data_IF_938713863572
#
_entry.id   IF_938713863572
#
_cell.length_a   1.000
_cell.length_b   1.000
_cell.length_c   1.000
_cell.angle_alpha   90.00
_cell.angle_beta   90.00
_cell.angle_gamma   90.00
#
_symmetry.space_group_name_H-M   'P 1'
#
loop_
_entity.id
_entity.type
_entity.pdbx_description
1 polymer ?
#
# COMPACT_ATOMS: atom_id res chain seq x y z
N UNK A 1 -14.86 -4.11 -17.84
CA UNK A 1 -15.29 -5.05 -16.51
C UNK A 1 -14.62 -6.32 -16.40
N UNK A 2 -13.82 -6.94 -17.96
CA UNK A 2 -12.90 -8.23 -17.46
C UNK A 2 -11.88 -8.07 -16.62
N UNK A 3 -11.01 -7.02 -16.58
CA UNK A 3 -9.86 -6.94 -16.08
C UNK A 3 -10.37 -7.14 -14.47
N UNK A 4 -11.63 -6.65 -14.11
CA UNK A 4 -11.85 -6.55 -12.43
C UNK A 4 -12.21 -8.26 -12.12
N UNK A 5 -13.37 -8.45 -12.90
CA UNK A 5 -13.17 -9.73 -12.91
C UNK A 5 -12.05 -10.90 -12.49
N UNK A 6 -11.38 -10.26 -13.28
CA UNK A 6 -9.87 -11.27 -12.98
C UNK A 6 -9.27 -11.10 -11.98
N UNK A 7 -8.81 -9.73 -11.56
CA UNK A 7 -8.34 -9.43 -10.63
C UNK A 7 -9.07 -9.47 -9.03
N UNK A 8 -10.17 -9.35 -9.38
CA UNK A 8 -11.08 -9.88 -7.82
C UNK A 8 -11.13 -11.50 -8.05
N UNK A 9 -11.71 -12.12 -8.93
CA UNK A 9 -10.92 -13.76 -9.34
C UNK A 9 -10.11 -13.90 -8.60
N UNK A 10 -8.73 -13.70 -8.76
CA UNK A 10 -7.77 -14.16 -8.64
C UNK A 10 -7.08 -13.88 -7.01
N UNK A 11 -7.80 -12.72 -6.72
CA UNK A 11 -7.64 -11.94 -5.44
C UNK A 11 -8.48 -12.93 -4.38
N UNK A 12 -9.22 -12.90 -4.67
CA UNK A 12 -10.37 -13.52 -4.06
C UNK A 12 -9.62 -15.18 -4.05
N UNK A 13 -9.34 -15.84 -4.91
CA UNK A 13 -9.15 -17.25 -4.98
C UNK A 13 -7.56 -17.29 -3.96
N UNK A 14 -6.72 -16.37 -4.32
CA UNK A 14 -5.56 -16.69 -3.37
C UNK A 14 -6.03 -16.14 -1.97
N UNK A 15 -6.75 -15.19 -1.28
CA UNK A 15 -7.39 -15.04 0.11
C UNK A 15 -7.54 -16.75 0.47
N UNK A 16 -8.75 -17.09 -0.23
CA UNK A 16 -9.51 -18.69 0.35
C UNK A 16 -8.20 -19.13 0.41
N UNK A 17 -6.94 -19.88 -0.27
CA UNK A 17 -5.96 -20.58 -0.22
C UNK A 17 -5.35 -20.46 0.90
N UNK A 18 -5.06 -18.73 1.50
CA UNK A 18 -4.41 -18.52 2.47
C UNK A 18 -4.86 -18.87 3.32
N UNK A 19 -6.29 -18.58 3.85
CA UNK A 19 -7.42 -19.09 4.87
C UNK A 19 -7.52 -20.78 4.93
N UNK A 20 -7.29 -21.30 3.88
CA UNK A 20 -7.49 -23.17 3.66
C UNK A 20 -6.03 -23.89 4.38
N UNK A 21 -4.98 -22.76 4.19
CA UNK A 21 -3.48 -23.13 4.74
C UNK A 21 -3.24 -22.84 5.42
N UNK A 22 -4.07 -21.82 6.59
CA UNK A 22 -3.92 -21.60 7.87
C UNK A 22 -2.97 -20.67 7.98
N UNK A 23 -2.72 -19.83 6.88
CA UNK A 23 -1.75 -18.80 6.74
C UNK A 23 -2.13 -17.64 8.09
N UNK A 24 -0.71 -18.05 9.39
CA UNK A 24 -1.01 -16.73 10.48
C UNK A 24 -0.26 -15.18 10.06
N UNK A 25 -1.08 -14.22 10.47
CA UNK A 25 -0.32 -12.84 9.67
C UNK A 25 1.13 -12.83 10.51
N UNK A 26 1.59 -13.47 11.62
CA UNK A 26 2.92 -13.17 11.93
C UNK A 26 3.97 -14.14 11.00
N UNK A 27 3.58 -14.87 10.33
CA UNK A 27 4.36 -15.53 9.86
C UNK A 27 5.17 -15.14 8.56
N UNK A 28 6.59 -15.60 8.42
CA UNK A 28 7.08 -15.54 7.02
C UNK A 28 6.31 -15.44 5.85
N UNK A 29 5.47 -16.47 5.92
CA UNK A 29 4.98 -17.61 4.56
C UNK A 29 3.72 -16.42 4.28
N UNK A 30 2.26 -15.71 5.72
CA UNK A 30 1.85 -14.46 5.45
C UNK A 30 2.31 -13.48 4.85
N UNK A 31 3.91 -13.04 5.10
CA UNK A 31 4.35 -11.60 4.62
C UNK A 31 4.27 -12.21 3.03
N UNK A 32 5.06 -13.29 2.43
CA UNK A 32 5.29 -13.19 1.29
C UNK A 32 3.97 -13.52 0.43
N UNK A 33 2.99 -14.05 1.11
CA UNK A 33 1.61 -13.71 0.54
C UNK A 33 0.74 -12.66 0.59
N UNK A 34 1.42 -11.78 1.38
CA UNK A 34 0.53 -10.27 1.54
C UNK A 34 1.01 -9.58 0.33
N UNK A 35 2.45 -9.67 -0.11
CA UNK A 35 2.76 -9.16 -0.85
C UNK A 35 2.78 -9.23 -2.25
N UNK A 36 2.53 -11.03 -2.85
CA UNK A 36 2.12 -11.61 -3.81
C UNK A 36 0.74 -11.12 -4.17
N UNK A 37 -0.19 -11.13 -3.06
CA UNK A 37 -1.42 -10.39 -2.89
C UNK A 37 -1.95 -9.06 -3.59
N UNK A 38 -1.03 -8.48 -3.10
CA UNK A 38 -0.80 -6.88 -3.41
C UNK A 38 -0.57 -6.92 -4.92
N UNK A 39 0.38 -7.74 -5.27
CA UNK A 39 0.78 -7.74 -6.64
C UNK A 39 -0.31 -8.11 -7.76
N UNK A 40 -1.04 -9.05 -7.40
CA UNK A 40 -2.27 -9.56 -8.23
C UNK A 40 -2.64 -8.58 -8.89
N UNK A 41 -2.97 -7.37 -8.84
CA UNK A 41 -3.90 -6.58 -9.53
C UNK A 41 -3.31 -5.93 -10.67
N UNK A 42 -1.75 -5.68 -10.67
CA UNK A 42 -0.98 -5.29 -10.72
C UNK A 42 -0.57 -6.22 -12.32
N UNK A 43 -0.10 -7.21 -12.05
CA UNK A 43 -0.41 -8.60 -12.85
C UNK A 43 -1.28 -8.54 -13.45
N UNK A 44 -2.69 -8.71 -13.56
CA UNK A 44 -3.18 -8.53 -14.66
C UNK A 44 -3.38 -7.16 -15.37
N UNK A 45 -3.33 -6.45 -14.81
CA UNK A 45 -2.56 -5.05 -15.88
C UNK A 45 -2.02 -5.18 -16.68
N UNK A 46 -0.87 -5.75 -15.93
CA UNK A 46 0.88 -5.59 -17.05
C UNK A 46 0.12 -6.99 -18.10
N UNK A 47 -0.71 -7.98 -18.06
CA UNK A 47 -1.42 -8.86 -18.83
C UNK A 47 -2.40 -8.04 -19.43
N UNK A 48 -2.59 -7.31 -19.37
CA UNK A 48 -4.03 -7.09 -20.05
C UNK A 48 -3.57 -5.78 -21.04
N UNK A 49 -2.86 -4.99 -20.26
CA UNK A 49 -2.36 -3.72 -21.00
C UNK A 49 -1.36 -4.31 -22.26
N UNK A 50 -0.64 -5.19 -22.25
CA UNK A 50 0.30 -5.92 -23.40
C UNK A 50 -0.89 -6.78 -24.33
N UNK A 51 -1.61 -7.18 -23.88
CA UNK A 51 -2.92 -7.61 -24.90
C UNK A 51 -3.79 -6.68 -25.59
N UNK A 52 -3.64 -5.62 -25.43
CA UNK A 52 -4.65 -4.50 -25.49
C UNK A 52 -3.93 -3.42 -26.04
N UNK A 53 -2.30 -3.64 -25.84
CA UNK A 53 -2.09 -2.41 -26.59
C UNK A 53 -1.90 -1.15 -25.74
N UNK A 54 -1.93 -1.16 -24.66
CA UNK A 54 -2.20 0.08 -23.80
C UNK A 54 -1.22 0.41 -23.39
N UNK A 55 -0.39 1.66 -23.38
CA UNK A 55 0.70 1.91 -22.11
C UNK A 55 0.74 2.43 -21.51
N UNK A 56 1.22 1.84 -20.10
CA UNK A 56 1.03 2.18 -18.48
C UNK A 56 2.15 3.32 -18.60
N UNK A 57 1.31 4.27 -17.98
CA UNK A 57 2.22 5.96 -17.79
C UNK A 57 3.64 5.43 -16.48
N UNK A 58 4.27 4.43 -16.71
CA UNK A 58 5.43 4.72 -15.61
C UNK A 58 6.31 4.90 -15.99
N UNK A 59 6.48 6.49 -15.71
CA UNK A 59 7.56 7.40 -15.44
C UNK A 59 8.10 7.72 -14.30
N UNK A 60 9.43 6.89 -14.26
CA UNK A 60 10.06 7.53 -12.86
C UNK A 60 10.51 8.90 -12.99
N UNK A 61 10.66 9.69 -12.43
CA UNK A 61 10.89 10.63 -12.73
C UNK A 61 11.11 11.56 -11.31
N UNK A 62 12.02 11.63 -10.31
CA UNK A 62 11.97 12.14 -9.25
C UNK A 62 11.98 13.59 -9.67
N UNK A 63 11.04 14.31 -8.21
CA UNK A 63 10.61 15.40 -8.92
C UNK A 63 10.31 16.39 -7.12
N UNK A 64 9.42 17.21 -6.26
CA UNK A 64 9.01 18.18 -5.55
C UNK A 64 7.80 17.62 -4.86
N UNK A 65 7.25 17.13 -6.13
CA UNK A 65 5.85 15.98 -5.03
C UNK A 65 6.58 14.84 -4.72
N UNK A 66 7.18 14.27 -5.48
CA UNK A 66 7.90 12.80 -4.86
C UNK A 66 8.45 12.76 -3.42
N UNK A 67 9.32 14.14 -3.61
CA UNK A 67 9.81 14.51 -2.13
C UNK A 67 8.28 14.81 -0.64
N UNK A 68 7.06 15.28 -1.35
CA UNK A 68 6.50 15.86 -0.05
C UNK A 68 5.85 14.44 -0.60
N UNK A 69 5.12 13.42 -1.20
CA UNK A 69 4.55 12.75 -0.89
C UNK A 69 5.24 11.57 0.21
N UNK A 70 6.68 11.16 0.01
CA UNK A 70 7.66 10.11 0.59
C UNK A 70 7.56 11.22 2.05
N UNK A 71 7.99 12.47 2.52
CA UNK A 71 7.66 12.96 4.01
C UNK A 71 6.57 12.86 4.36
N UNK A 72 4.95 12.96 3.64
CA UNK A 72 4.05 13.80 3.90
C UNK A 72 3.84 12.66 4.75
N UNK A 73 3.53 11.29 4.96
CA UNK A 73 2.60 10.18 5.83
C UNK A 73 3.89 10.13 7.34
N UNK A 74 5.54 10.82 7.13
CA UNK A 74 5.62 11.06 8.28
C UNK A 74 5.18 12.05 9.04
N UNK A 75 5.15 13.09 8.45
CA UNK A 75 5.02 14.41 8.81
C UNK A 75 2.91 14.60 9.20
N UNK A 76 2.12 13.24 8.27
CA UNK A 76 1.06 13.24 8.82
C UNK A 76 1.21 12.46 10.58
N UNK A 77 1.69 11.62 10.38
CA UNK A 77 2.09 10.48 11.96
C UNK A 77 2.78 11.46 12.89
N UNK A 78 3.54 12.49 12.95
CA UNK A 78 3.63 13.37 13.56
C UNK A 78 2.76 14.20 14.10
N UNK A 79 1.90 15.09 13.53
CA UNK A 79 0.91 16.08 13.26
C UNK A 79 -0.31 15.21 13.84
N UNK A 80 -0.59 13.90 13.85
CA UNK A 80 -1.67 13.18 14.56
C UNK A 80 -1.45 13.37 15.93
N UNK A 81 0.07 13.34 16.74
CA UNK A 81 -0.10 12.49 18.10
C UNK A 81 -0.63 13.82 18.79
N UNK A 82 -0.46 15.54 18.58
CA UNK A 82 -0.79 16.50 19.45
C UNK A 82 -2.29 16.31 19.19
N UNK A 83 -2.97 16.06 18.08
CA UNK A 83 -4.25 16.26 17.61
C UNK A 83 -4.66 14.96 18.34
N UNK A 84 -4.32 13.80 18.98
CA UNK A 84 -5.04 12.71 19.57
C UNK A 84 -5.13 13.12 21.11
N UNK A 85 -3.98 13.98 22.10
CA UNK A 85 -4.12 13.96 23.01
C UNK A 85 -5.40 14.40 23.68
N UNK A 86 -6.25 15.45 23.24
CA UNK A 86 -7.20 15.65 24.29
C UNK A 86 -8.73 14.52 23.81
N UNK A 87 -8.39 13.35 22.77
CA UNK A 87 -8.94 12.23 23.20
C UNK A 87 -8.64 11.42 24.03
N UNK A 88 -6.99 10.80 23.96
CA UNK A 88 -6.76 9.68 24.47
C UNK A 88 -5.43 9.88 24.86
N UNK A 89 -4.69 9.97 26.81
CA UNK A 89 -3.42 10.28 27.61
C UNK A 89 -2.71 9.57 26.22
N UNK A 90 -1.03 10.37 26.32
CA UNK A 90 -0.11 9.53 25.81
C UNK A 90 0.54 8.30 26.49
N UNK A 91 0.44 7.21 26.47
CA UNK A 91 0.97 5.92 27.07
C UNK A 91 2.33 5.78 26.67
N UNK A 92 2.99 6.19 25.55
CA UNK A 92 4.23 6.06 25.33
C UNK A 92 4.61 5.14 24.06
N UNK A 93 5.71 5.10 23.38
CA UNK A 93 5.74 3.92 22.11
C UNK A 93 5.91 2.80 22.39
N UNK A 94 6.72 2.56 23.73
CA UNK A 94 6.64 1.22 24.70
C UNK A 94 5.65 0.46 24.94
N UNK A 95 4.46 1.42 25.18
CA UNK A 95 3.00 0.73 25.37
C UNK A 95 2.47 -0.03 24.05
N UNK A 96 3.10 -0.23 23.03
CA UNK A 96 2.89 -1.02 21.53
C UNK A 96 3.81 -1.86 21.56
N UNK A 97 4.69 -2.11 22.38
CA UNK A 97 5.71 -3.65 22.27
C UNK A 97 4.57 -4.83 22.60
N UNK A 98 5.33 -5.74 21.84
CA UNK A 98 4.77 -6.99 22.45
C UNK A 98 5.87 -7.70 23.46
N UNK A 99 4.91 -8.33 24.59
CA UNK A 99 5.66 -8.85 25.12
C UNK A 99 6.82 -9.32 25.54
N UNK A 100 7.86 -9.32 26.10
CA UNK A 100 9.14 -10.05 25.81
C UNK A 100 10.27 -9.33 25.48
N UNK A 101 9.90 -8.10 24.76
CA UNK A 101 10.96 -7.33 24.33
C UNK A 101 11.69 -6.80 25.31
N UNK A 102 13.07 -6.42 25.24
CA UNK A 102 13.65 -5.66 25.85
C UNK A 102 13.20 -4.46 25.99
N UNK A 103 13.15 -3.67 26.75
CA UNK A 103 13.45 -2.45 27.28
C UNK A 103 13.79 -1.06 26.46
N UNK A 104 13.44 -0.61 25.52
CA UNK A 104 14.29 0.37 24.53
C UNK A 104 13.89 1.72 25.25
N UNK A 105 14.92 2.62 25.23
CA UNK A 105 14.43 3.61 25.63
C UNK A 105 13.42 4.88 24.52
N UNK A 106 12.45 5.48 24.87
CA UNK A 106 11.94 5.96 24.14
C UNK A 106 12.19 6.88 22.83
N UNK A 107 13.39 7.36 23.47
CA UNK A 107 14.42 8.13 22.51
C UNK A 107 14.68 7.27 20.97
N UNK A 108 15.21 5.85 21.61
CA UNK A 108 15.17 5.06 20.44
C UNK A 108 13.94 4.34 19.56
N UNK A 109 13.21 4.32 20.15
CA UNK A 109 12.06 4.08 19.85
C UNK A 109 11.33 4.82 18.82
N UNK A 110 11.36 5.89 19.01
CA UNK A 110 10.87 7.14 18.37
C UNK A 110 12.18 7.17 16.70
N UNK A 111 13.20 7.28 17.21
CA UNK A 111 14.16 6.86 16.32
C UNK A 111 13.98 5.87 14.79
N UNK A 112 13.41 4.57 15.40
CA UNK A 112 13.26 3.53 14.87
C UNK A 112 11.81 3.66 14.16
N UNK A 113 10.82 4.28 14.45
CA UNK A 113 9.87 4.33 14.07
C UNK A 113 9.62 5.34 12.88
N UNK A 114 10.54 5.98 12.77
CA UNK A 114 10.95 7.56 12.23
C UNK A 114 11.59 6.98 10.71
N UNK A 115 12.55 6.19 11.28
CA UNK A 115 13.33 5.11 9.91
C UNK A 115 13.15 4.48 9.47
N UNK A 116 11.48 3.82 9.73
CA UNK A 116 11.00 2.43 9.22
C UNK A 116 9.78 3.15 8.77
N UNK A 117 9.77 4.67 9.11
CA UNK A 117 8.70 5.06 8.07
C UNK A 117 9.40 5.11 6.88
N UNK A 118 10.68 5.76 6.77
CA UNK A 118 11.18 6.91 5.45
C UNK A 118 11.71 5.69 4.67
N UNK A 119 12.26 4.18 5.24
CA UNK A 119 12.65 3.53 4.47
C UNK A 119 11.57 2.49 4.12
N UNK A 120 11.06 1.88 4.78
CA UNK A 120 10.12 0.82 4.48
C UNK A 120 8.75 2.23 3.34
N UNK A 121 9.12 2.92 3.78
CA UNK A 121 7.68 4.02 2.79
C UNK A 121 8.49 3.87 1.23
N UNK A 122 9.56 3.98 1.14
CA UNK A 122 10.74 4.39 0.14
C UNK A 122 11.04 2.62 -0.83
N UNK A 123 10.65 1.76 -0.23
CA UNK A 123 11.17 0.77 -0.46
C UNK A 123 10.63 -0.24 -0.51
N UNK A 124 9.89 -1.00 0.40
CA UNK A 124 9.01 -2.38 1.15
C UNK A 124 7.67 -1.66 0.65
N UNK A 125 7.03 -0.50 1.01
CA UNK A 125 5.49 -0.28 0.87
C UNK A 125 5.48 0.17 -0.40
N UNK A 126 6.42 0.89 -1.31
CA UNK A 126 6.21 1.24 -2.86
C UNK A 126 6.07 -0.16 -3.30
N UNK A 127 7.39 -0.77 -3.21
CA UNK A 127 6.84 -1.78 -4.16
C UNK A 127 5.79 -3.13 -3.87
N UNK A 128 5.32 -2.71 -2.74
CA UNK A 128 4.06 -3.36 -2.31
C UNK A 128 2.49 -2.59 -3.43
N UNK A 129 2.84 -1.34 -3.27
CA UNK A 129 1.81 -0.69 -3.43
C UNK A 129 2.04 -0.42 -5.01
N UNK A 130 2.93 -0.96 -5.47
CA UNK A 130 3.14 -0.16 -6.98
C UNK A 130 2.28 -1.61 -8.04
N UNK A 131 1.84 -2.70 -7.21
CA UNK A 131 1.06 -3.85 -8.02
C UNK A 131 -0.62 -2.94 -8.01
N UNK A 132 -0.82 -2.48 -7.11
CA UNK A 132 -2.28 -1.71 -7.26
C UNK A 132 -2.34 -0.50 -7.81
N UNK A 133 -1.14 0.29 -7.48
CA UNK A 133 -1.08 1.57 -8.48
C UNK A 133 -0.94 1.30 -10.14
N UNK A 134 -0.44 -0.04 -10.64
CA UNK A 134 -0.18 -0.40 -12.18
C UNK A 134 -1.60 -0.78 -12.60
N UNK A 135 -2.66 -1.59 -11.65
CA UNK A 135 -4.19 -1.58 -12.17
C UNK A 135 -4.95 -0.36 -11.88
N UNK A 136 -4.85 0.32 -10.87
CA UNK A 136 -6.26 1.31 -10.45
C UNK A 136 -5.60 2.76 -11.21
N UNK A 137 -4.64 3.05 -11.11
CA UNK A 137 -4.16 4.31 -11.59
C UNK A 137 -3.30 4.15 -12.73
N UNK A 138 -2.80 2.96 -13.04
CA UNK A 138 -2.35 2.95 -14.85
C UNK A 138 -3.15 2.28 -15.80
N UNK A 139 -3.58 0.67 -15.24
CA UNK A 139 -4.52 0.44 -16.98
C UNK A 139 -6.17 0.95 -16.51
N UNK A 140 -6.46 0.92 -15.41
CA UNK A 140 -8.33 1.07 -15.63
C UNK A 140 -8.25 2.97 -15.53
N UNK A 141 -7.18 3.73 -15.27
CA UNK A 141 -7.35 5.05 -15.49
C UNK A 141 -7.46 5.22 -16.89
N UNK A 142 -6.04 4.92 -17.48
CA UNK A 142 -5.75 4.92 -19.18
C UNK A 142 -7.33 4.20 -20.01
N UNK A 143 -7.76 3.63 -19.68
CA UNK A 143 -9.37 3.34 -20.11
C UNK A 143 -10.81 4.03 -19.80
N UNK A 144 -10.66 4.28 -18.59
CA UNK A 144 -11.53 5.35 -18.30
C UNK A 144 -11.48 6.86 -18.33
N UNK A 145 -10.48 7.47 -18.51
CA UNK A 145 -9.78 9.03 -18.53
C UNK A 145 -10.19 9.86 -19.88
N UNK A 146 -10.93 8.95 -20.46
CA UNK A 146 -11.39 9.45 -21.83
C UNK A 146 -12.67 10.19 -21.38
N UNK A 147 -13.58 9.62 -20.70
CA UNK A 147 -14.91 9.99 -19.80
C UNK A 147 -14.84 11.06 -18.83
N UNK A 148 -13.96 11.96 -18.87
CA UNK A 148 -13.46 12.91 -17.95
C UNK A 148 -12.93 13.01 -16.54
N UNK A 149 -12.12 13.43 -15.75
CA UNK A 149 -11.68 13.43 -14.90
C UNK A 149 -12.54 12.53 -13.39
N UNK A 150 -13.63 13.32 -13.29
CA UNK A 150 -15.00 12.98 -12.08
C UNK A 150 -15.17 12.01 -12.26
N UNK A 151 -16.01 11.65 -13.93
CA UNK A 151 -16.35 10.52 -13.62
C UNK A 151 -15.41 9.40 -13.77
N UNK A 152 -14.56 9.47 -14.61
CA UNK A 152 -13.15 8.30 -13.93
C UNK A 152 -13.33 7.91 -12.40
N UNK A 153 -12.45 8.97 -11.57
CA UNK A 153 -12.41 8.84 -10.82
C UNK A 153 -13.22 8.24 -9.36
N UNK A 154 -14.65 8.65 -9.47
CA UNK A 154 -15.76 8.29 -8.99
C UNK A 154 -15.64 6.43 -9.58
N UNK A 155 -15.98 6.12 -10.69
CA UNK A 155 -16.17 5.08 -10.57
C UNK A 155 -14.93 4.14 -10.54
N UNK A 156 -13.46 4.16 -10.51
CA UNK A 156 -12.74 3.78 -10.29
C UNK A 156 -12.34 3.35 -8.46
N UNK A 157 -12.77 4.48 -7.75
CA UNK A 157 -13.09 4.83 -6.27
C UNK A 157 -14.48 3.51 -5.95
N UNK A 158 -15.44 3.49 -6.69
CA UNK A 158 -16.15 2.80 -6.39
C UNK A 158 -16.10 1.17 -6.27
N UNK A 159 -14.95 1.00 -7.62
CA UNK A 159 -14.84 -0.39 -7.56
C UNK A 159 -13.56 -1.28 -5.94
#
# INVERSE_FOLDING_TARGET
MRALYWTFGLSWSLALAAFLLGLRPQSPAYLAFAVLYMWVPGLVALALARKEGVGLPLAFRPNRFWLFAWLFPVALTLLSLPLSLPFAPWKGLAWALPEGVPRIPEAALWALVLLQGLFAGATVNLLAALGEELFWRGYLWEKLRKRGFWPASLEIGFY
#
